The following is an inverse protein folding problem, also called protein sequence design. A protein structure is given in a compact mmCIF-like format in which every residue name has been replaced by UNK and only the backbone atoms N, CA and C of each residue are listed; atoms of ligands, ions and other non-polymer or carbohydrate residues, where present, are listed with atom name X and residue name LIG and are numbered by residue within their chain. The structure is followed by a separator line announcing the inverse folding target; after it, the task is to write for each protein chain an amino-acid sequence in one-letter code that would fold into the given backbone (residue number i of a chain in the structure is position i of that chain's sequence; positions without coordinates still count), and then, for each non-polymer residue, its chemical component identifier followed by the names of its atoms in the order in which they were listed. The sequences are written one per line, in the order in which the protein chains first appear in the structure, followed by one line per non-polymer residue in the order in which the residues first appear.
data_IF_958136007026
#
_entry.id   IF_958136007026
#
_cell.length_a   1.000
_cell.length_b   1.000
_cell.length_c   1.000
_cell.angle_alpha   90.00
_cell.angle_beta   90.00
_cell.angle_gamma   90.00
#
_symmetry.space_group_name_H-M   'P 1'
#
loop_
_entity.id
_entity.type
_entity.pdbx_description
1 polymer ?
#
# COMPACT_ATOMS: atom_id res chain seq x y z
N UNK A 1 13.08 -0.06 20.38
CA UNK A 1 11.67 -0.49 20.09
C UNK A 1 11.49 -0.05 18.32
N UNK A 2 10.34 -0.81 18.50
CA UNK A 2 9.84 -1.16 16.93
C UNK A 2 8.38 0.09 16.72
N UNK A 3 8.63 0.94 15.60
CA UNK A 3 7.40 1.36 15.21
C UNK A 3 6.73 0.79 14.46
N UNK A 4 4.83 -0.03 14.74
CA UNK A 4 4.07 -0.77 13.27
C UNK A 4 2.80 0.40 13.34
N UNK A 5 3.28 0.37 12.00
CA UNK A 5 1.59 0.99 11.73
C UNK A 5 0.50 -0.01 11.12
N UNK A 6 -0.55 -0.05 11.78
CA UNK A 6 -1.66 -0.79 11.50
C UNK A 6 -2.49 -0.13 10.73
N UNK A 7 -2.67 -0.59 9.27
CA UNK A 7 -3.97 0.18 8.56
C UNK A 7 -5.37 -0.21 9.44
N UNK A 8 -6.05 0.42 9.35
CA UNK A 8 -7.39 0.76 10.09
C UNK A 8 -8.24 -0.42 9.21
N UNK A 9 -8.94 -0.52 10.89
CA UNK A 9 -10.49 -1.36 10.58
C UNK A 9 -11.09 -0.88 9.58
N UNK A 10 -12.15 -1.34 8.98
CA UNK A 10 -13.02 -1.14 7.66
C UNK A 10 -13.91 -0.15 8.30
N UNK A 11 -14.17 0.13 10.08
CA UNK A 11 -14.94 1.09 10.29
C UNK A 11 -14.35 2.37 10.85
N UNK A 12 -12.78 2.11 10.80
CA UNK A 12 -12.18 3.22 11.53
C UNK A 12 -11.33 3.83 10.76
N UNK A 13 -11.56 4.69 9.74
CA UNK A 13 -10.75 5.24 8.40
C UNK A 13 -9.68 5.84 9.15
N UNK A 14 -8.67 5.83 9.95
CA UNK A 14 -7.59 6.51 10.96
C UNK A 14 -6.43 5.61 10.55
N UNK A 15 -5.55 5.62 10.64
CA UNK A 15 -4.05 5.14 10.97
C UNK A 15 -3.42 4.77 11.50
N UNK A 16 -3.44 3.54 12.64
CA UNK A 16 -3.00 3.58 13.57
C UNK A 16 -1.53 3.32 13.87
N UNK A 17 -0.78 4.15 14.48
CA UNK A 17 1.02 3.58 15.38
C UNK A 17 0.70 3.18 16.37
N UNK A 18 1.72 1.87 16.05
CA UNK A 18 2.33 1.43 17.83
C UNK A 18 3.58 1.85 18.18
N UNK A 19 3.76 1.64 18.90
CA UNK A 19 5.58 1.72 19.50
C UNK A 19 5.52 0.88 20.33
N UNK A 20 6.13 -0.22 20.38
CA UNK A 20 6.74 -1.43 20.50
C UNK A 20 7.80 -1.46 21.67
N UNK A 21 7.77 -1.84 22.90
CA UNK A 21 9.27 -2.36 23.50
C UNK A 21 10.12 -3.47 23.14
N UNK A 22 11.29 -3.92 23.54
CA UNK A 22 11.75 -4.88 23.25
C UNK A 22 11.23 -6.73 23.15
N UNK A 23 10.88 -6.41 24.29
CA UNK A 23 9.72 -7.32 25.12
C UNK A 23 8.28 -7.59 24.29
N UNK A 24 7.93 -6.54 23.03
CA UNK A 24 6.82 -6.53 22.24
C UNK A 24 5.71 -5.73 23.22
N UNK A 25 5.94 -5.34 24.21
CA UNK A 25 5.49 -4.54 24.92
C UNK A 25 4.48 -3.14 24.31
N UNK A 26 3.44 -3.08 23.93
CA UNK A 26 2.71 -1.93 23.90
C UNK A 26 3.31 -0.63 24.38
N UNK A 27 4.08 -0.03 24.33
CA UNK A 27 4.79 1.66 24.70
C UNK A 27 4.11 2.73 24.48
N UNK A 28 3.51 2.89 23.58
CA UNK A 28 2.28 3.82 22.99
C UNK A 28 1.71 3.50 21.88
N UNK A 29 0.30 3.95 21.71
CA UNK A 29 -0.18 3.68 20.65
C UNK A 29 -1.37 5.07 20.44
N UNK A 30 -1.23 5.63 18.96
CA UNK A 30 -1.46 6.41 18.55
C UNK A 30 -2.66 6.72 16.99
N UNK A 31 -4.01 7.02 17.41
CA UNK A 31 -4.38 7.21 15.98
C UNK A 31 -4.33 8.46 15.22
N UNK A 32 -4.37 8.65 13.80
CA UNK A 32 -4.55 9.66 13.16
C UNK A 32 -6.16 10.18 13.01
N UNK A 33 -6.03 11.63 12.45
CA UNK A 33 -7.37 11.71 12.36
C UNK A 33 -8.14 11.07 11.25
N UNK A 34 -9.70 11.08 11.02
CA UNK A 34 -10.32 10.33 9.96
C UNK A 34 -9.96 10.77 8.60
N UNK A 35 -9.16 9.35 8.28
CA UNK A 35 -9.03 9.45 6.33
C UNK A 35 -9.76 9.67 5.77
N UNK A 36 -10.00 10.84 4.81
CA UNK A 36 -11.31 11.11 4.14
C UNK A 36 -11.63 9.93 2.67
N UNK A 37 -12.49 9.70 2.67
CA UNK A 37 -13.10 8.34 2.21
C UNK A 37 -14.22 8.93 0.72
N UNK A 38 -13.96 8.67 -0.63
CA UNK A 38 -14.92 9.02 -1.79
C UNK A 38 -15.49 8.07 -1.94
N UNK A 39 -16.39 8.20 -2.24
CA UNK A 39 -17.86 6.93 -3.27
C UNK A 39 -18.42 7.59 -4.15
N UNK A 40 -17.59 8.06 -5.63
CA UNK A 40 -17.86 8.99 -6.68
C UNK A 40 -19.20 8.16 -7.20
N UNK A 41 -19.44 6.98 -7.28
CA UNK A 41 -20.66 6.04 -7.51
C UNK A 41 -21.23 5.40 -6.54
N UNK A 42 -22.38 4.65 -6.82
CA UNK A 42 -22.22 3.27 -6.17
C UNK A 42 -21.59 2.14 -6.18
N UNK A 43 -21.03 1.52 -5.15
CA UNK A 43 -20.01 0.43 -5.49
C UNK A 43 -18.65 0.91 -5.20
N UNK A 44 -18.61 2.11 -6.17
CA UNK A 44 -16.87 2.79 -5.90
C UNK A 44 -16.68 3.11 -4.34
N UNK A 45 -15.13 2.78 -4.19
CA UNK A 45 -14.59 3.19 -3.06
C UNK A 45 -13.17 3.60 -3.71
N UNK A 46 -13.03 4.68 -2.80
CA UNK A 46 -11.72 5.72 -3.33
C UNK A 46 -11.00 6.39 -1.90
N UNK A 47 -9.59 6.26 -1.83
CA UNK A 47 -8.55 7.29 -0.93
C UNK A 47 -7.59 7.85 -1.80
N UNK A 48 -7.29 9.12 -1.70
CA UNK A 48 -6.13 9.93 -2.12
C UNK A 48 -5.07 9.53 -0.96
N UNK A 49 -4.08 8.78 -1.51
CA UNK A 49 -2.98 8.63 -0.66
C UNK A 49 -2.60 9.62 -0.33
N UNK A 50 -2.15 10.74 -0.73
CA UNK A 50 -1.66 12.10 0.53
C UNK A 50 -2.20 12.19 1.64
N UNK A 51 -3.36 11.51 1.50
CA UNK A 51 -4.11 11.80 3.20
C UNK A 51 -3.36 10.36 3.93
N UNK A 52 -2.75 9.35 3.31
CA UNK A 52 -2.10 8.43 3.96
C UNK A 52 -1.27 8.95 4.91
N UNK A 53 -0.27 10.01 4.20
CA UNK A 53 0.72 10.80 4.06
C UNK A 53 0.73 11.65 5.53
N UNK A 54 -0.40 12.21 5.03
CA UNK A 54 -0.90 13.60 6.44
C UNK A 54 -1.00 11.96 7.19
N UNK A 55 -1.46 11.22 7.61
CA UNK A 55 -2.17 10.43 9.07
C UNK A 55 -0.99 10.10 9.33
N UNK A 56 0.15 9.57 8.60
CA UNK A 56 1.31 9.03 8.98
C UNK A 56 1.91 9.79 9.76
N UNK A 57 1.83 11.08 9.16
CA UNK A 57 2.72 12.67 9.65
C UNK A 57 2.19 12.79 10.73
N UNK A 58 0.99 12.96 11.10
CA UNK A 58 -0.18 13.22 12.57
C UNK A 58 0.80 12.12 13.60
N UNK A 59 0.63 11.03 13.04
CA UNK A 59 0.94 10.19 14.62
C UNK A 59 2.98 10.24 14.63
N UNK A 60 3.30 10.61 13.94
CA UNK A 60 4.76 10.99 14.23
C UNK A 60 5.16 11.49 14.69
N UNK A 61 4.54 12.70 14.80
CA UNK A 61 4.26 14.28 15.44
C UNK A 61 4.02 14.26 16.99
N UNK A 62 3.30 12.74 17.02
CA UNK A 62 2.49 12.76 18.56
C UNK A 62 3.43 11.78 19.43
N UNK A 63 4.22 10.87 18.18
CA UNK A 63 5.29 9.94 18.70
C UNK A 63 6.82 10.64 18.83
N UNK A 64 6.84 11.58 18.73
CA UNK A 64 8.07 12.69 19.09
C UNK A 64 8.39 13.64 19.75
N UNK A 65 7.07 13.93 20.44
CA UNK A 65 6.75 14.66 21.33
C UNK A 65 6.56 13.41 23.38
N UNK A 66 7.20 12.60 22.91
CA UNK A 66 6.89 11.44 23.77
C UNK A 66 8.39 10.69 23.72
N UNK A 67 8.88 10.61 22.44
CA UNK A 67 10.04 9.69 22.29
C UNK A 67 11.27 9.98 21.51
N UNK A 68 12.54 9.51 21.79
CA UNK A 68 13.12 9.71 20.87
C UNK A 68 13.64 8.85 19.63
N UNK A 69 12.99 9.22 18.31
CA UNK A 69 13.09 8.35 17.66
C UNK A 69 14.42 7.92 17.07
N UNK A 70 15.37 8.00 17.50
CA UNK A 70 16.92 7.56 17.79
C UNK A 70 16.75 6.80 17.83
N UNK A 71 16.01 6.19 19.11
CA UNK A 71 16.10 4.52 19.63
C UNK A 71 15.10 3.57 19.09
N UNK A 72 13.98 4.00 17.92
CA UNK A 72 13.80 3.32 16.89
C UNK A 72 14.51 2.38 15.99
N UNK A 73 14.40 0.91 16.05
CA UNK A 73 15.11 -0.12 15.70
C UNK A 73 14.58 -0.22 14.62
N UNK A 74 13.65 -0.28 14.12
CA UNK A 74 12.84 -1.19 12.81
C UNK A 74 11.39 -0.44 13.05
N UNK A 75 10.81 -0.25 11.45
CA UNK A 75 9.28 0.05 11.24
C UNK A 75 9.36 -1.27 10.34
N UNK A 76 7.47 -1.35 10.85
CA UNK A 76 6.96 -2.42 10.18
C UNK A 76 5.43 -1.90 10.05
N UNK A 77 5.17 -2.27 8.01
CA UNK A 77 3.81 -1.85 8.02
C UNK A 77 2.55 -2.63 8.02
N UNK A 78 1.48 -2.35 8.02
CA UNK A 78 0.58 -3.52 7.76
C UNK A 78 -0.65 -2.30 7.22
N UNK A 79 -1.53 -2.56 6.28
CA UNK A 79 -2.25 -2.25 5.54
C UNK A 79 -3.59 -2.66 5.05
N UNK A 80 -4.45 -1.66 4.59
CA UNK A 80 -5.41 -2.27 3.14
C UNK A 80 -4.58 -3.22 2.52
N UNK A 81 -5.64 -4.54 2.25
CA UNK A 81 -5.36 -5.13 1.27
C UNK A 81 -5.58 -4.76 -0.56
N UNK A 82 -5.00 -4.95 -1.60
CA UNK A 82 -5.57 -4.99 -2.35
C UNK A 82 -5.51 -3.79 -3.17
N UNK A 83 -5.39 -2.78 -2.58
CA UNK A 83 -5.55 -1.03 -2.94
C UNK A 83 -4.44 -1.13 -3.98
N UNK A 84 -5.25 -0.43 -5.59
CA UNK A 84 -4.59 -0.31 -6.53
C UNK A 84 -4.09 1.28 -6.59
N UNK A 85 -2.57 1.19 -5.70
CA UNK A 85 -2.07 2.63 -5.85
C UNK A 85 -0.95 2.95 -7.18
N UNK A 86 -1.91 3.40 -8.15
CA UNK A 86 -0.80 3.66 -9.56
C UNK A 86 -0.27 4.60 -9.82
N UNK A 87 1.37 4.63 -9.65
CA UNK A 87 2.52 5.79 -9.99
C UNK A 87 3.04 6.18 -10.91
N UNK A 88 3.21 7.25 -11.55
CA UNK A 88 3.72 7.68 -13.03
C UNK A 88 5.27 7.41 -12.61
N UNK A 89 6.39 7.58 -13.62
CA UNK A 89 7.20 7.51 -13.78
C UNK A 89 7.97 8.79 -13.09
N UNK A 90 7.47 9.67 -13.16
CA UNK A 90 8.10 10.66 -11.84
C UNK A 90 7.55 10.45 -10.22
N UNK A 91 7.25 9.35 -10.18
CA UNK A 91 6.59 8.40 -8.40
C UNK A 91 5.44 9.45 -8.02
N UNK A 92 4.75 10.34 -9.24
CA UNK A 92 3.36 10.58 -8.40
C UNK A 92 2.22 9.83 -8.97
N UNK A 93 1.45 9.82 -7.97
CA UNK A 93 0.64 9.04 -7.87
C UNK A 93 -0.68 9.55 -9.36
N UNK A 94 -1.01 9.07 -9.94
CA UNK A 94 -1.58 9.10 -11.44
C UNK A 94 -3.36 9.39 -10.70
N UNK A 95 -4.24 8.93 -9.43
CA UNK A 95 -5.13 8.88 -9.83
C UNK A 95 -5.39 8.38 -8.03
N UNK A 96 -6.63 8.55 -7.37
CA UNK A 96 -7.41 8.01 -6.16
C UNK A 96 -7.03 6.82 -5.87
N UNK A 97 -6.29 6.10 -4.91
CA UNK A 97 -6.52 4.34 -5.04
C UNK A 97 -7.81 4.18 -4.71
N UNK A 98 -7.84 2.61 -5.88
CA UNK A 98 -9.31 2.28 -5.63
C UNK A 98 -9.11 0.95 -4.53
N UNK A 99 -9.82 1.20 -3.29
CA UNK A 99 -9.79 0.15 -2.18
C UNK A 99 -10.08 -0.94 -2.80
N UNK A 100 -10.58 -2.13 -1.79
CA UNK A 100 -10.71 -3.36 -1.35
C UNK A 100 -12.24 -3.83 -1.66
N UNK A 101 -12.81 -2.60 -1.17
CA UNK A 101 -14.23 -2.87 -1.09
C UNK A 101 -15.26 -2.06 -2.56
N UNK A 102 -14.07 -1.68 -3.60
CA UNK A 102 -14.44 -1.20 -4.69
C UNK A 102 -14.83 -2.18 -5.20
N UNK A 103 -16.38 -2.29 -5.94
CA UNK A 103 -16.80 -3.30 -7.26
C UNK A 103 -17.28 -3.21 -8.41
N UNK A 104 -16.35 -1.90 -8.71
CA UNK A 104 -16.32 -1.01 -10.22
C UNK A 104 -16.10 -2.94 -11.45
N UNK A 105 -15.11 -3.16 -11.14
CA UNK A 105 -14.19 -3.94 -12.20
C UNK A 105 -14.62 -5.08 -11.92
N UNK A 106 -16.38 -5.54 -11.73
CA UNK A 106 -16.89 -6.87 -11.27
C UNK A 106 -17.14 -7.67 -13.05
N UNK A 107 -16.97 -7.18 -13.89
CA UNK A 107 -16.87 -6.96 -15.59
C UNK A 107 -16.01 -7.76 -15.62
N UNK A 108 -14.40 -7.17 -15.28
CA UNK A 108 -13.20 -7.46 -15.68
C UNK A 108 -12.70 -8.74 -14.71
N UNK A 109 -13.48 -9.32 -13.72
CA UNK A 109 -12.94 -10.81 -12.99
C UNK A 109 -13.47 -11.61 -14.34
N UNK A 110 -15.01 -11.49 -15.06
CA UNK A 110 -15.14 -12.95 -15.56
C UNK A 110 -14.03 -12.98 -16.63
N UNK A 111 -13.72 -11.19 -17.21
CA UNK A 111 -12.41 -11.59 -18.30
C UNK A 111 -11.04 -12.81 -18.08
N UNK A 112 -10.65 -11.87 -16.68
CA UNK A 112 -9.44 -13.22 -16.16
C UNK A 112 -9.98 -14.33 -15.45
N UNK A 113 -11.17 -15.18 -15.53
CA UNK A 113 -11.87 -16.14 -15.43
C UNK A 113 -11.81 -16.96 -16.76
N UNK A 114 -11.84 -16.32 -17.70
CA UNK A 114 -11.98 -16.97 -18.82
C UNK A 114 -10.71 -17.76 -19.21
N UNK A 115 -9.73 -17.70 -18.54
CA UNK A 115 -8.54 -18.75 -18.56
C UNK A 115 -9.13 -19.87 -17.89
N UNK A 116 -9.04 -20.82 -17.72
CA UNK A 116 -9.12 -22.32 -16.73
C UNK A 116 -8.17 -22.25 -15.59
N UNK A 117 -6.55 -21.86 -16.45
CA UNK A 117 -5.86 -21.91 -15.46
C UNK A 117 -5.07 -21.16 -14.69
N UNK A 118 -5.77 -19.74 -14.95
CA UNK A 118 -5.92 -19.02 -13.55
C UNK A 118 -5.85 -18.89 -12.33
N UNK A 119 -6.68 -19.66 -11.40
CA UNK A 119 -7.07 -20.74 -10.37
C UNK A 119 -5.79 -21.07 -9.97
N UNK A 120 -5.51 -22.08 -10.46
CA UNK A 120 -4.24 -22.58 -9.98
C UNK A 120 -2.91 -22.02 -9.68
N UNK A 121 -2.87 -20.69 -10.62
CA UNK A 121 -1.69 -19.91 -10.65
C UNK A 121 -1.81 -19.24 -9.44
N UNK A 122 -2.84 -18.60 -9.26
CA UNK A 122 -3.83 -18.04 -8.47
C UNK A 122 -3.58 -17.64 -6.70
N UNK A 123 -4.30 -19.62 -7.24
CA UNK A 123 -5.08 -19.91 -5.93
C UNK A 123 -5.91 -19.76 -5.26
N UNK A 124 -6.86 -18.53 -6.27
CA UNK A 124 -8.51 -18.14 -5.80
C UNK A 124 -8.90 -17.80 -7.01
N UNK A 125 -10.46 -17.49 -6.84
CA UNK A 125 -11.20 -16.58 -7.41
C UNK A 125 -11.00 -15.39 -8.02
N UNK A 126 -10.94 -14.90 -9.07
CA UNK A 126 -10.76 -13.48 -9.71
C UNK A 126 -12.16 -13.01 -8.47
N UNK A 127 -11.64 -11.45 -7.74
CA UNK A 127 -12.62 -10.81 -6.93
C UNK A 127 -12.44 -9.08 -7.34
N UNK A 128 -13.52 -8.73 -7.55
CA UNK A 128 -13.55 -6.90 -8.27
C UNK A 128 -12.76 -6.30 -6.79
N UNK A 129 -12.90 -6.59 -5.32
CA UNK A 129 -11.83 -6.37 -4.48
C UNK A 129 -10.07 -6.53 -5.28
N UNK A 130 -9.63 -7.07 -5.77
CA UNK A 130 -8.36 -7.41 -6.09
C UNK A 130 -7.48 -6.18 -7.02
N UNK A 131 -6.19 -6.45 -7.05
CA UNK A 131 -6.04 -5.20 -8.09
C UNK A 131 -5.91 -5.49 -8.89
N UNK A 132 -5.43 -6.67 -10.04
CA UNK A 132 -5.56 -7.13 -11.40
C UNK A 132 -6.85 -6.14 -12.09
N UNK A 133 -8.11 -6.90 -11.83
CA UNK A 133 -9.15 -6.90 -12.03
C UNK A 133 -9.53 -5.07 -11.94
N UNK A 134 -9.13 -4.16 -11.57
CA UNK A 134 -9.41 -2.64 -11.06
C UNK A 134 -8.40 -1.93 -11.86
N UNK A 135 -7.23 -2.87 -12.22
CA UNK A 135 -6.36 -2.37 -13.35
C UNK A 135 -6.91 -2.43 -14.52
N UNK A 136 -6.90 -3.63 -15.19
CA UNK A 136 -8.24 -4.05 -16.14
C UNK A 136 -9.19 -3.14 -16.79
N UNK A 137 -9.73 -2.31 -15.43
CA UNK A 137 -11.45 -1.61 -15.44
C UNK A 137 -10.61 -0.05 -15.86
N UNK A 138 -9.52 0.01 -15.48
CA UNK A 138 -8.55 1.14 -15.62
C UNK A 138 -7.98 1.47 -17.33
N UNK A 139 -7.45 0.24 -17.88
CA UNK A 139 -7.41 -0.24 -18.86
C UNK A 139 -8.41 0.71 -19.85
N UNK A 140 -10.04 0.16 -19.30
CA UNK A 140 -11.05 0.44 -20.33
C UNK A 140 -11.33 1.65 -20.19
N UNK A 141 -11.39 2.11 -19.37
CA UNK A 141 -12.59 3.18 -18.79
C UNK A 141 -11.85 4.65 -18.74
N UNK A 142 -10.21 4.45 -18.46
CA UNK A 142 -9.24 5.42 -17.73
C UNK A 142 -8.04 5.46 -18.66
N UNK A 143 -7.83 5.02 -20.13
CA UNK A 143 -6.96 4.48 -20.96
C UNK A 143 -5.70 5.80 -20.76
N UNK A 144 -5.73 6.74 -20.67
CA UNK A 144 -4.89 7.56 -20.35
C UNK A 144 -3.78 7.60 -18.93
N UNK A 145 -4.71 7.44 -18.02
CA UNK A 145 -4.19 6.81 -16.65
C UNK A 145 -3.37 5.74 -16.42
N UNK A 146 -4.36 4.22 -17.22
CA UNK A 146 -3.68 3.29 -17.66
C UNK A 146 -1.82 3.29 -18.27
N UNK A 147 -2.12 3.93 -19.29
CA UNK A 147 -0.81 4.31 -20.07
C UNK A 147 0.32 4.87 -19.47
N UNK A 148 -0.51 5.68 -18.03
CA UNK A 148 1.26 6.58 -17.24
C UNK A 148 1.31 5.77 -16.32
N UNK A 149 1.23 4.61 -15.63
CA UNK A 149 1.09 3.42 -14.59
C UNK A 149 2.83 2.86 -15.26
N UNK A 150 3.56 3.45 -14.41
CA UNK A 150 4.80 3.34 -13.75
C UNK A 150 5.18 2.35 -12.96
N UNK A 151 4.70 2.31 -11.71
CA UNK A 151 4.25 1.10 -10.63
C UNK A 151 3.16 0.99 -10.10
N UNK A 152 2.27 -0.10 -9.92
CA UNK A 152 1.52 -0.57 -8.95
C UNK A 152 1.98 -1.10 -7.92
N UNK A 153 1.73 -0.23 -6.30
CA UNK A 153 1.67 -0.40 -5.21
C UNK A 153 0.38 -0.89 -4.48
N UNK A 154 0.29 -1.79 -3.44
CA UNK A 154 -0.41 -1.69 -2.44
C UNK A 154 -0.02 -0.25 -1.38
N UNK A 155 -1.67 -0.14 -0.76
CA UNK A 155 -0.94 0.62 0.40
C UNK A 155 -0.22 1.28 1.00
N UNK A 156 -0.08 0.15 1.82
CA UNK A 156 1.60 -0.40 2.94
C UNK A 156 2.54 -0.25 2.06
N UNK A 157 2.96 -0.57 1.04
CA UNK A 157 3.62 -0.33 -0.40
C UNK A 157 4.12 1.00 -0.32
N UNK A 158 2.92 1.29 -0.83
CA UNK A 158 2.92 2.90 -1.04
C UNK A 158 3.65 4.15 0.24
N UNK A 159 3.15 3.32 1.26
CA UNK A 159 3.56 3.88 2.57
C UNK A 159 5.21 3.55 3.05
N UNK A 160 5.62 2.37 2.79
CA UNK A 160 7.24 2.03 2.74
C UNK A 160 7.84 2.96 1.33
N UNK A 161 7.59 2.88 0.53
CA UNK A 161 8.06 3.42 -0.52
C UNK A 161 8.07 4.88 -0.36
N UNK A 162 7.71 5.68 0.17
CA UNK A 162 7.44 7.04 0.35
C UNK A 162 8.33 7.20 1.88
N UNK A 163 8.97 6.45 2.55
CA UNK A 163 9.78 6.02 3.76
C UNK A 163 10.87 6.07 3.10
N UNK A 164 11.17 4.94 2.26
CA UNK A 164 12.56 4.43 2.26
C UNK A 164 12.80 4.70 0.37
N UNK A 165 12.18 5.02 -0.46
CA UNK A 165 12.16 5.48 -1.95
C UNK A 165 12.55 3.77 -2.33
N UNK A 166 12.28 2.51 -1.97
CA UNK A 166 12.29 1.31 -2.30
C UNK A 166 11.19 0.76 -2.46
N UNK A 167 11.22 -0.35 -3.80
CA UNK A 167 9.78 -0.44 -4.37
C UNK A 167 9.25 -2.23 -4.04
N UNK A 168 9.08 -2.48 -3.21
CA UNK A 168 8.74 -3.97 -2.32
C UNK A 168 7.45 -4.48 -2.10
N UNK A 169 6.86 -5.46 -2.63
CA UNK A 169 5.58 -6.27 -1.91
C UNK A 169 5.81 -7.41 -0.99
N UNK A 170 5.61 -7.33 -0.08
CA UNK A 170 5.54 -8.93 0.93
C UNK A 170 4.47 -10.00 0.32
N UNK A 171 4.84 -11.14 0.16
CA UNK A 171 4.11 -12.43 -0.68
C UNK A 171 3.36 -12.74 -0.28
N UNK A 172 2.40 -12.64 1.30
CA UNK A 172 1.19 -12.96 1.47
C UNK A 172 0.60 -11.75 1.16
N UNK A 173 1.02 -10.38 0.70
CA UNK A 173 0.12 -9.60 0.21
C UNK A 173 0.26 -8.94 -1.25
N UNK A 174 1.12 -9.71 -1.60
CA UNK A 174 1.20 -9.99 -2.90
C UNK A 174 0.65 -10.66 -3.56
N UNK A 175 -0.33 -11.60 -3.15
CA UNK A 175 -1.06 -13.12 -3.57
C UNK A 175 -1.90 -11.95 -3.73
N UNK A 176 -2.86 -11.23 -3.02
CA UNK A 176 -3.99 -10.42 -3.30
C UNK A 176 -4.25 -9.36 -4.55
N UNK A 177 -3.40 -8.91 -5.10
CA UNK A 177 -2.77 -8.36 -6.08
C UNK A 177 -3.37 -9.29 -7.55
N UNK A 178 -3.42 -10.81 -7.69
CA UNK A 178 -4.15 -11.63 -8.67
C UNK A 178 -3.27 -11.38 -9.36
N UNK A 179 -1.98 -11.59 -9.41
CA UNK A 179 -0.60 -11.66 -10.53
C UNK A 179 0.71 -12.62 -9.63
N UNK A 180 0.30 -12.98 -8.26
CA UNK A 180 1.25 -13.55 -7.75
C UNK A 180 1.23 -15.21 -8.67
N UNK A 181 2.26 -15.93 -8.80
CA UNK A 181 1.99 -17.49 -8.64
C UNK A 181 2.70 -17.86 -7.24
N UNK A 182 1.17 -18.39 -6.53
CA UNK A 182 1.11 -18.24 -5.28
C UNK A 182 2.06 -19.78 -4.64
N UNK A 183 2.04 -20.76 -5.50
CA UNK A 183 3.22 -22.14 -5.47
C UNK A 183 4.68 -21.60 -5.74
N UNK A 184 4.97 -21.08 -6.60
CA UNK A 184 6.77 -20.63 -6.76
C UNK A 184 6.75 -19.21 -6.29
N UNK A 185 5.95 -18.39 -5.43
CA UNK A 185 6.16 -17.45 -4.52
C UNK A 185 6.45 -16.33 -5.72
N UNK A 186 6.15 -15.75 -6.83
CA UNK A 186 6.89 -15.20 -7.82
C UNK A 186 6.22 -14.33 -8.65
N UNK A 187 5.78 -13.27 -8.90
CA UNK A 187 5.27 -13.00 -10.40
C UNK A 187 5.14 -13.87 -11.46
N UNK A 188 3.80 -14.12 -11.57
CA UNK A 188 3.39 -14.81 -12.93
C UNK A 188 3.11 -13.80 -14.19
N UNK A 189 4.31 -14.21 -14.96
CA UNK A 189 4.01 -13.71 -16.67
C UNK A 189 2.53 -14.11 -16.83
N UNK A 190 1.67 -14.90 -16.91
CA UNK A 190 0.74 -15.02 -16.95
C UNK A 190 -0.31 -14.35 -16.98
N UNK A 191 -0.59 -14.19 -15.61
CA UNK A 191 -1.33 -13.21 -14.89
C UNK A 191 -1.06 -11.97 -15.04
N UNK A 192 0.40 -11.55 -15.02
CA UNK A 192 0.59 -10.30 -15.83
C UNK A 192 0.01 -9.87 -17.21
N UNK A 193 0.30 -10.80 -18.03
CA UNK A 193 -0.21 -10.48 -19.26
C UNK A 193 -2.02 -10.48 -19.19
N UNK A 194 -2.43 -11.25 -18.84
CA UNK A 194 -3.95 -11.15 -18.55
C UNK A 194 -4.32 -9.84 -18.15
N UNK A 195 -3.70 -9.58 -16.82
CA UNK A 195 -3.94 -8.46 -16.42
C UNK A 195 -3.74 -6.88 -17.39
N UNK A 196 -2.88 -7.37 -18.49
CA UNK A 196 -2.37 -6.13 -19.14
C UNK A 196 -1.36 -5.26 -18.42
N UNK A 197 -0.31 -5.79 -17.52
CA UNK A 197 0.80 -5.51 -16.71
C UNK A 197 2.08 -6.11 -17.66
N UNK A 198 3.40 -5.43 -16.99
CA UNK A 198 4.57 -5.99 -17.37
C UNK A 198 5.13 -5.88 -15.96
N UNK A 199 6.05 -6.98 -15.48
CA UNK A 199 7.00 -7.27 -14.70
C UNK A 199 7.65 -6.17 -14.04
N UNK A 200 8.18 -5.09 -15.19
CA UNK A 200 8.92 -3.93 -14.68
C UNK A 200 8.23 -2.99 -13.98
N UNK A 201 6.64 -3.06 -13.64
CA UNK A 201 5.67 -2.07 -13.09
C UNK A 201 5.77 -2.89 -11.71
N UNK A 202 5.97 -4.01 -11.76
CA UNK A 202 5.80 -4.90 -10.41
C UNK A 202 6.99 -4.36 -9.45
N UNK A 203 6.81 -3.92 -7.88
CA UNK A 203 7.09 -4.34 -6.79
C UNK A 203 8.48 -5.40 -6.77
N UNK A 204 9.34 -5.36 -6.13
CA UNK A 204 10.08 -6.73 -5.73
C UNK A 204 9.35 -7.29 -4.66
N UNK A 205 9.31 -8.22 -4.59
CA UNK A 205 9.12 -9.54 -3.70
C UNK A 205 9.71 -9.88 -3.23
N UNK A 206 9.49 -9.66 -1.08
CA UNK A 206 10.16 -10.21 -0.13
C UNK A 206 9.27 -11.02 1.07
N UNK A 207 10.02 -11.60 1.80
CA UNK A 207 9.19 -12.22 3.25
C UNK A 207 8.86 -10.75 3.78
N UNK A 208 7.66 -10.72 4.77
CA UNK A 208 7.39 -10.08 5.58
C UNK A 208 8.18 -9.66 7.09
N UNK A 209 8.88 -10.28 7.18
CA UNK A 209 10.60 -10.19 7.97
C UNK A 209 11.72 -9.84 7.50
N UNK A 210 11.33 -9.44 6.14
CA UNK A 210 12.67 -9.23 5.11
C UNK A 210 12.88 -7.53 5.64
N UNK A 211 14.29 -7.41 5.48
CA UNK A 211 14.47 -6.07 5.73
C UNK A 211 14.56 -5.62 4.04
N UNK A 212 13.35 -4.51 3.70
CA UNK A 212 13.11 -3.79 2.46
C UNK A 212 13.92 -2.24 2.31
N UNK A 213 14.32 -1.69 3.04
CA UNK A 213 15.22 -0.40 3.08
C UNK A 213 15.47 0.27 4.10
N UNK A 214 16.09 1.55 4.30
CA UNK A 214 15.98 2.62 5.07
C UNK A 214 15.47 3.37 5.07
N UNK A 215 15.10 4.14 6.23
CA UNK A 215 14.39 5.46 6.21
C UNK A 215 15.30 6.45 5.70
N UNK A 216 14.53 7.38 4.49
CA UNK A 216 15.70 8.31 3.77
C UNK A 216 16.02 9.47 4.80
N UNK A 217 16.87 9.85 4.87
CA UNK A 217 17.07 11.35 5.89
C UNK A 217 16.35 12.44 5.54
N UNK A 218 15.91 12.66 4.38
CA UNK A 218 15.13 13.74 3.88
C UNK A 218 13.49 13.88 4.91
N UNK A 219 13.04 12.07 5.02
CA UNK A 219 11.50 11.81 6.08
C UNK A 219 12.42 12.28 7.50
N UNK A 220 12.95 11.71 7.71
CA UNK A 220 14.04 11.92 9.05
C UNK A 220 14.44 13.06 9.33
N UNK A 221 14.85 14.24 8.65
CA UNK A 221 15.22 15.72 9.02
C UNK A 221 13.69 16.37 9.19
N UNK A 222 12.95 16.09 8.12
CA UNK A 222 11.49 16.81 8.48
C UNK A 222 10.34 16.60 9.35
N UNK A 223 10.83 15.46 10.22
CA UNK A 223 10.40 14.97 11.42
C UNK A 223 10.92 15.60 12.69
N UNK A 224 12.42 15.36 12.72
CA UNK A 224 13.15 15.27 13.75
C UNK A 224 13.56 17.48 14.16
N UNK A 225 13.89 18.24 12.86
CA UNK A 225 13.60 19.54 13.28
C UNK A 225 12.60 20.52 13.93
N UNK A 226 11.40 19.79 13.78
CA UNK A 226 10.06 20.46 14.11
C UNK A 226 10.60 20.37 15.80
N UNK A 227 11.11 20.16 16.44
CA UNK A 227 11.80 20.21 18.15
C UNK A 227 13.15 21.39 17.86
N UNK A 228 13.82 21.48 17.19
CA UNK A 228 14.66 22.64 17.42
C UNK A 228 14.58 24.42 17.25
N UNK A 229 13.28 24.57 17.18
CA UNK A 229 12.21 26.21 16.73
C UNK A 229 11.99 26.27 17.89
N UNK A 230 11.69 26.05 18.61
CA UNK A 230 11.23 26.10 20.20
C UNK A 230 11.37 27.00 21.40
N UNK A 231 12.96 27.06 21.12
CA UNK A 231 13.55 27.94 22.28
C UNK A 231 14.30 29.18 21.80
N UNK A 232 13.39 30.20 21.52
CA UNK A 232 14.41 31.52 21.61
C UNK A 232 13.04 32.56 22.00
#
# INVERSE_FOLDING_TARGET
PVVSSAASDVYKRQMKCLLLGEEQEILFSVNSEDIPLSTPQNGWSEQDPSFWIKALDQCIKQIVLKFDLSQIKAVSFSGHMHGATCIDKNHKVIRPCILWNDTRSFRQCSQIMADETVMDIAGNIAMPGFTSPKILWMKEHESENFNSIAKVLLPKDYLRFYLTGEFFSDLSDAAGTYWLDVKNRTWSNKLLDIGSMDISQMPKTCEGTDQTGVIKKAVSYTHLRAHETCHN
#
